data_IF_532785249661
#
_entry.id   IF_532785249661
#
_cell.length_a   1.000
_cell.length_b   1.000
_cell.length_c   1.000
_cell.angle_alpha   90.00
_cell.angle_beta   90.00
_cell.angle_gamma   90.00
#
_symmetry.space_group_name_H-M   'P 1'
#
loop_
_entity.id
_entity.type
_entity.pdbx_description
1 polymer ?
#
# COMPACT_ATOMS: atom_id res chain seq x y z
N UNK A 1 -14.83 -9.57 47.26
CA UNK A 1 -13.50 -8.64 46.64
C UNK A 1 -13.25 -10.22 45.66
N UNK A 2 -13.81 -9.61 44.62
CA UNK A 2 -13.32 -10.29 43.17
C UNK A 2 -12.86 -9.35 42.24
N UNK A 3 -11.52 -9.76 41.67
CA UNK A 3 -10.93 -8.63 41.00
C UNK A 3 -11.13 -8.68 39.87
N UNK A 4 -11.47 -7.45 39.09
CA UNK A 4 -11.93 -7.29 37.42
C UNK A 4 -11.49 -8.07 36.13
N UNK A 5 -11.31 -8.32 35.46
CA UNK A 5 -10.46 -9.34 34.57
C UNK A 5 -9.86 -7.95 33.78
N UNK A 6 -8.63 -7.45 34.28
CA UNK A 6 -8.27 -6.37 33.25
C UNK A 6 -7.80 -6.90 32.03
N UNK A 7 -8.86 -6.97 31.06
CA UNK A 7 -8.57 -6.78 29.73
C UNK A 7 -7.39 -5.84 29.07
N UNK A 8 -6.52 -6.06 28.94
CA UNK A 8 -6.01 -4.59 28.30
C UNK A 8 -6.67 -4.83 26.32
N UNK A 9 -6.98 -3.86 26.27
CA UNK A 9 -7.77 -3.94 24.58
C UNK A 9 -6.42 -4.47 23.84
N UNK A 10 -6.46 -5.43 23.01
CA UNK A 10 -5.63 -6.08 22.77
C UNK A 10 -5.40 -5.31 21.43
N UNK A 11 -4.39 -4.88 20.90
CA UNK A 11 -3.61 -3.82 19.94
C UNK A 11 -4.48 -4.44 18.80
N UNK A 12 -5.13 -3.97 18.05
CA UNK A 12 -6.10 -4.33 17.25
C UNK A 12 -5.36 -3.45 16.23
N UNK A 13 -4.27 -4.24 15.36
CA UNK A 13 -3.88 -3.51 13.97
C UNK A 13 -4.38 -3.03 12.86
N UNK A 14 -4.77 -1.55 12.87
CA UNK A 14 -5.80 -1.19 12.33
C UNK A 14 -5.75 -0.95 10.92
N UNK A 15 -4.09 -0.33 10.61
CA UNK A 15 -3.79 -0.37 9.70
C UNK A 15 -2.72 -1.42 9.07
N UNK A 16 -3.14 -1.50 7.39
CA UNK A 16 -2.25 -2.27 6.85
C UNK A 16 -2.18 -1.19 5.47
N UNK A 17 -0.59 -2.09 5.24
CA UNK A 17 0.60 -1.33 3.94
C UNK A 17 0.41 -2.51 3.23
N UNK A 18 0.24 -1.79 1.85
CA UNK A 18 0.15 -3.27 0.67
C UNK A 18 1.06 -2.59 -0.25
N UNK A 19 2.21 -3.35 -0.53
CA UNK A 19 3.23 -3.25 -1.75
C UNK A 19 2.66 -4.17 -3.39
N UNK A 20 1.82 -3.71 -3.73
CA UNK A 20 1.90 -4.18 -5.50
C UNK A 20 2.07 -3.72 -6.48
N UNK A 21 2.61 -4.82 -7.31
CA UNK A 21 3.58 -4.70 -8.77
C UNK A 21 2.77 -5.18 -9.59
N UNK A 22 2.80 -4.34 -11.15
CA UNK A 22 2.02 -4.57 -12.16
C UNK A 22 3.31 -4.13 -13.53
N UNK A 23 3.15 -5.67 -13.93
CA UNK A 23 4.39 -5.26 -15.13
C UNK A 23 4.22 -4.24 -16.19
N UNK A 24 3.19 -3.59 -16.27
CA UNK A 24 3.20 -1.78 -17.03
C UNK A 24 1.87 -1.18 -16.51
N UNK A 25 1.83 0.20 -15.94
CA UNK A 25 0.88 0.85 -16.07
C UNK A 25 0.71 2.06 -16.77
N UNK A 26 0.59 1.54 -18.61
CA UNK A 26 0.35 2.60 -19.55
C UNK A 26 -1.00 3.22 -19.82
N UNK A 27 -1.94 1.80 -19.47
CA UNK A 27 -3.68 2.95 -19.89
C UNK A 27 -3.97 3.64 -18.77
N UNK A 28 -4.70 4.73 -19.72
CA UNK A 28 -4.65 6.54 -18.52
C UNK A 28 -6.12 5.40 -18.01
N UNK A 29 -6.89 4.82 -18.75
CA UNK A 29 -8.16 4.24 -17.77
C UNK A 29 -7.68 3.65 -16.17
N UNK A 30 -6.74 2.93 -16.12
CA UNK A 30 -6.20 2.15 -14.99
C UNK A 30 -5.53 3.23 -14.38
N UNK A 31 -4.87 4.30 -15.08
CA UNK A 31 -4.04 5.58 -14.30
C UNK A 31 -4.98 5.81 -13.26
N UNK A 32 -6.52 6.44 -13.56
CA UNK A 32 -7.22 7.32 -12.92
C UNK A 32 -8.13 6.32 -12.06
N UNK A 33 -8.17 5.17 -12.53
CA UNK A 33 -8.85 4.23 -11.73
C UNK A 33 -8.01 4.16 -10.26
N UNK A 34 -6.59 3.62 -10.58
CA UNK A 34 -5.60 3.58 -9.29
C UNK A 34 -6.30 4.51 -8.28
N UNK A 35 -5.88 5.80 -8.38
CA UNK A 35 -6.00 6.81 -7.92
C UNK A 35 -7.25 7.06 -7.48
N UNK A 36 -8.17 7.32 -8.07
CA UNK A 36 -9.44 7.31 -7.61
C UNK A 36 -10.33 6.29 -6.93
N UNK A 37 -10.03 5.23 -6.80
CA UNK A 37 -10.42 4.03 -5.88
C UNK A 37 -9.38 4.20 -4.73
N UNK A 38 -8.16 4.38 -4.70
CA UNK A 38 -7.62 5.48 -3.39
C UNK A 38 -7.90 6.38 -2.51
N UNK A 39 -8.11 7.00 -3.47
CA UNK A 39 -9.13 8.59 -2.92
C UNK A 39 -10.16 8.35 -1.87
N UNK A 40 -11.38 6.91 -3.14
CA UNK A 40 -12.63 6.72 -2.83
C UNK A 40 -12.81 5.98 -1.51
N UNK A 41 -11.24 4.73 -1.01
CA UNK A 41 -11.07 4.58 -0.04
C UNK A 41 -10.45 4.90 1.09
N UNK A 42 -10.20 6.11 1.38
CA UNK A 42 -9.44 7.13 2.07
C UNK A 42 -7.76 6.32 2.74
N UNK A 43 -7.17 5.81 1.20
CA UNK A 43 -5.95 5.33 0.99
C UNK A 43 -5.05 6.11 1.01
N UNK A 44 -4.23 6.34 1.36
CA UNK A 44 -2.62 7.42 1.16
C UNK A 44 -1.39 5.93 0.76
N UNK A 45 -0.28 6.50 0.28
CA UNK A 45 0.35 6.24 -0.05
C UNK A 45 1.31 6.78 -1.62
N UNK A 46 1.81 5.48 -1.91
CA UNK A 46 3.29 6.34 -3.04
C UNK A 46 2.83 5.30 -4.75
N UNK A 47 2.88 6.15 -6.21
CA UNK A 47 2.99 4.85 -6.96
C UNK A 47 3.71 5.84 -7.94
N UNK A 48 3.88 4.86 -8.87
CA UNK A 48 4.87 5.27 -9.84
C UNK A 48 4.39 4.59 -11.40
N UNK A 49 3.86 4.82 -12.46
CA UNK A 49 3.41 4.21 -13.97
C UNK A 49 4.82 3.79 -14.54
N UNK A 50 4.56 3.10 -15.42
CA UNK A 50 5.56 2.59 -16.51
C UNK A 50 5.79 1.25 -16.16
N UNK A 51 7.10 0.67 -16.35
CA UNK A 51 7.33 -0.83 -16.81
C UNK A 51 8.99 -0.87 -15.39
N UNK A 52 8.67 -1.19 -14.16
CA UNK A 52 7.59 -1.79 -13.29
C UNK A 52 6.48 -0.74 -13.60
N UNK A 53 4.87 -1.46 -12.68
CA UNK A 53 4.28 0.07 -12.35
C UNK A 53 3.98 -0.53 -10.88
N UNK A 54 4.44 0.42 -9.88
CA UNK A 54 4.24 -0.15 -8.42
C UNK A 54 2.96 0.69 -8.28
N UNK A 55 2.72 0.41 -7.24
CA UNK A 55 1.46 1.13 -5.96
C UNK A 55 1.88 0.48 -4.46
N UNK A 56 1.96 1.28 -3.26
CA UNK A 56 1.72 1.24 -2.20
C UNK A 56 0.62 1.91 -1.83
N UNK A 57 -0.24 1.43 -0.92
CA UNK A 57 -1.28 2.22 -0.45
C UNK A 57 -1.06 1.78 1.06
N UNK A 58 -1.38 2.51 1.79
CA UNK A 58 -1.69 2.29 3.31
C UNK A 58 -3.30 3.26 4.00
N UNK A 59 -3.87 2.71 4.87
CA UNK A 59 -5.19 3.13 5.42
C UNK A 59 -5.68 1.35 6.54
N UNK A 60 -7.19 1.56 6.69
CA UNK A 60 -7.54 0.84 7.10
C UNK A 60 -7.07 -0.42 6.26
N UNK A 61 -7.05 -1.37 7.25
CA UNK A 61 -7.17 -3.13 6.97
C UNK A 61 -7.88 -3.70 5.65
N UNK A 62 -9.33 -3.14 6.07
CA UNK A 62 -10.19 -3.84 5.12
C UNK A 62 -10.40 -2.95 3.76
N UNK A 63 -10.10 -1.48 3.80
CA UNK A 63 -10.03 -0.50 2.32
C UNK A 63 -9.11 -1.46 1.91
N UNK A 64 -8.01 -1.60 2.32
CA UNK A 64 -6.65 -1.60 1.56
C UNK A 64 -6.72 -2.90 0.80
N UNK A 65 -7.60 -4.05 1.70
CA UNK A 65 -7.92 -5.34 1.37
C UNK A 65 -9.08 -5.64 0.18
N UNK A 66 -9.61 -4.65 0.36
CA UNK A 66 -10.78 -4.20 -1.15
C UNK A 66 -10.19 -3.64 -2.31
N UNK A 67 -9.22 -2.64 -1.83
CA UNK A 67 -8.38 -1.83 -3.12
C UNK A 67 -7.64 -2.94 -4.10
N UNK A 68 -6.76 -4.23 -2.83
CA UNK A 68 -6.29 -5.05 -4.03
C UNK A 68 -7.39 -6.26 -4.55
N UNK A 69 -8.37 -5.86 -4.42
CA UNK A 69 -9.07 -7.16 -4.35
C UNK A 69 -9.86 -6.30 -6.20
N UNK A 70 -10.06 -5.10 -6.00
CA UNK A 70 -10.43 -4.19 -7.03
C UNK A 70 -9.84 -3.91 -7.96
N UNK A 71 -7.96 -4.05 -7.94
CA UNK A 71 -7.04 -3.46 -8.88
C UNK A 71 -7.42 -5.24 -9.09
N UNK A 72 -6.88 -5.95 -8.59
CA UNK A 72 -6.94 -7.11 -9.49
C UNK A 72 -7.83 -7.60 -10.27
N UNK A 73 -9.38 -7.53 -9.62
CA UNK A 73 -10.42 -7.35 -10.94
C UNK A 73 -10.29 -7.12 -12.26
N UNK A 74 -9.27 -5.58 -12.45
CA UNK A 74 -9.47 -5.23 -13.78
C UNK A 74 -8.26 -6.25 -14.96
N UNK A 75 -8.23 -6.79 -16.18
CA UNK A 75 -7.44 -6.87 -17.00
C UNK A 75 -5.80 -6.77 -17.10
N UNK A 76 -5.40 -7.37 -16.52
CA UNK A 76 -3.64 -7.15 -16.12
C UNK A 76 -2.86 -7.82 -16.86
N UNK A 77 -1.59 -8.10 -17.86
CA UNK A 77 -1.24 -8.83 -18.42
C UNK A 77 0.08 -9.38 -17.15
N UNK A 78 0.70 -8.90 -15.59
CA UNK A 78 0.19 -9.43 -14.55
C UNK A 78 0.15 -8.33 -13.73
N UNK A 79 -0.28 -9.05 -12.30
CA UNK A 79 -0.57 -8.10 -10.97
C UNK A 79 -0.39 -8.91 -10.05
N UNK A 80 0.33 -8.62 -8.76
CA UNK A 80 1.01 -9.33 -7.43
C UNK A 80 1.18 -8.46 -6.37
N UNK A 81 0.09 -8.84 -5.85
CA UNK A 81 0.27 -8.52 -3.81
C UNK A 81 1.43 -9.03 -3.56
N UNK A 82 2.89 -8.30 -3.51
CA UNK A 82 4.04 -8.36 -3.00
C UNK A 82 4.75 -9.08 -1.71
N UNK A 83 3.79 -7.95 -0.93
CA UNK A 83 3.90 -7.53 0.71
C UNK A 83 3.30 -6.98 1.21
N UNK A 84 2.84 -7.10 2.63
CA UNK A 84 2.08 -6.83 3.37
C UNK A 84 2.37 -6.42 4.87
N UNK A 85 2.34 -5.36 5.72
CA UNK A 85 2.56 -4.94 6.90
C UNK A 85 1.64 -4.48 7.46
N UNK A 86 1.51 -5.08 8.57
CA UNK A 86 -0.08 -4.86 9.60
C UNK A 86 1.51 -3.65 10.57
N UNK A 87 0.30 -2.27 10.71
CA UNK A 87 0.64 -1.31 11.58
C UNK A 87 -0.21 -1.01 12.31
N UNK A 88 -0.04 -0.22 13.57
CA UNK A 88 -0.45 0.14 14.89
C UNK A 88 -1.00 1.44 14.35
N UNK A 89 0.44 2.36 14.06
CA UNK A 89 0.09 3.66 13.37
C UNK A 89 0.66 4.01 12.19
N UNK A 90 -0.13 4.84 11.53
CA UNK A 90 0.36 5.42 9.81
C UNK A 90 1.42 5.80 9.96
N UNK A 91 2.21 5.24 8.72
CA UNK A 91 3.54 5.49 8.46
C UNK A 91 3.89 6.25 7.04
N UNK A 92 2.58 6.67 6.32
CA UNK A 92 2.62 7.28 4.94
C UNK A 92 1.69 8.30 5.06
N UNK A 93 1.73 9.12 6.11
CA UNK A 93 1.51 10.28 6.28
C UNK A 93 1.92 11.48 5.29
N UNK A 94 1.74 12.30 4.30
CA UNK A 94 1.92 13.67 3.38
C UNK A 94 1.29 14.47 4.44
N UNK A 95 2.20 15.39 5.61
CA UNK A 95 1.68 16.41 6.32
C UNK A 95 1.64 17.87 5.29
N UNK A 96 1.70 17.36 3.79
CA UNK A 96 1.85 18.99 3.27
C UNK A 96 0.05 19.02 3.01
N UNK A 97 -1.11 18.42 3.44
CA UNK A 97 -2.86 18.82 2.70
C UNK A 97 -2.48 19.03 4.25
N UNK A 98 -3.99 20.17 4.47
CA UNK A 98 -5.11 19.98 5.59
C UNK A 98 -5.38 18.95 6.24
N UNK A 99 -5.13 18.37 7.46
CA UNK A 99 -5.44 17.41 8.19
C UNK A 99 -5.91 16.60 7.24
N UNK A 100 -6.02 15.37 7.24
CA UNK A 100 -6.81 14.17 6.78
C UNK A 100 -7.02 13.88 5.42
N UNK A 101 -6.04 14.78 4.38
CA UNK A 101 -6.30 13.92 3.09
C UNK A 101 -5.47 12.79 3.01
N UNK A 102 -5.85 11.36 2.49
CA UNK A 102 -5.66 10.42 2.71
C UNK A 102 -5.32 10.81 0.55
N UNK A 103 -4.34 10.82 0.23
CA UNK A 103 -3.63 10.76 -0.85
C UNK A 103 -2.54 10.19 -1.46
N UNK A 104 -2.53 9.43 -2.51
CA UNK A 104 -1.80 8.86 -3.48
C UNK A 104 -0.59 9.68 -4.11
N UNK A 105 0.50 9.52 -3.83
CA UNK A 105 1.41 10.90 -4.37
C UNK A 105 1.98 9.63 -5.22
N UNK A 106 2.32 10.80 -6.52
CA UNK A 106 3.13 10.01 -7.31
C UNK A 106 4.99 10.46 -7.39
N UNK A 107 5.58 9.35 -7.80
CA UNK A 107 6.62 9.18 -7.34
C UNK A 107 7.24 9.55 -8.99
N UNK A 108 8.59 10.49 -9.01
CA UNK A 108 9.43 10.65 -10.35
C UNK A 108 10.11 9.04 -10.85
N UNK A 109 10.01 7.94 -9.88
CA UNK A 109 11.00 6.86 -10.20
C UNK A 109 9.74 5.76 -9.23
N UNK A 110 10.87 4.44 -9.80
CA UNK A 110 11.20 3.74 -8.58
C UNK A 110 11.88 3.79 -7.23
N UNK A 111 12.85 4.08 -7.78
CA UNK A 111 14.08 4.68 -6.65
C UNK A 111 13.66 5.90 -5.57
N UNK A 112 12.92 6.60 -5.92
CA UNK A 112 12.37 7.86 -5.42
C UNK A 112 11.17 6.93 -4.43
N UNK A 113 10.26 6.06 -4.83
CA UNK A 113 9.05 5.32 -4.58
C UNK A 113 9.73 4.40 -2.99
N UNK A 114 11.28 3.72 -3.36
CA UNK A 114 11.91 2.79 -2.64
C UNK A 114 12.86 3.61 -1.55
N UNK A 115 12.92 5.12 -1.80
CA UNK A 115 13.25 6.04 -0.84
C UNK A 115 12.39 6.43 0.01
N UNK A 116 11.54 7.00 -0.17
CA UNK A 116 10.18 7.19 0.67
C UNK A 116 9.71 5.90 1.08
N UNK A 117 10.19 5.09 1.26
CA UNK A 117 9.08 3.94 1.73
C UNK A 117 10.60 3.46 2.94
N UNK A 118 11.63 3.55 3.07
CA UNK A 118 12.85 3.62 3.59
C UNK A 118 12.69 4.04 4.66
N UNK A 119 12.53 5.49 4.31
CA UNK A 119 12.36 6.95 5.22
C UNK A 119 11.44 6.29 6.13
N UNK A 120 10.02 5.93 5.86
CA UNK A 120 9.03 5.47 6.39
C UNK A 120 9.32 4.35 6.93
N UNK A 121 10.33 4.06 7.33
CA UNK A 121 10.31 2.46 7.79
C UNK A 121 9.84 1.42 7.77
N UNK A 122 9.62 1.00 6.09
CA UNK A 122 8.84 -0.33 5.45
C UNK A 122 9.70 -0.33 4.31
N UNK A 123 11.38 -1.28 5.08
CA UNK A 123 11.91 -1.88 4.67
C UNK A 123 11.34 -3.57 4.01
N UNK A 124 11.04 -4.01 4.86
CA UNK A 124 10.54 -5.33 4.36
C UNK A 124 9.34 -5.03 3.08
N UNK A 125 8.52 -4.04 3.06
CA UNK A 125 7.72 -4.02 1.89
C UNK A 125 9.00 -3.46 0.61
N UNK A 126 10.03 -3.03 0.52
CA UNK A 126 10.70 -2.58 -0.10
C UNK A 126 11.98 -3.94 -0.44
N UNK A 127 11.63 -4.77 -0.01
CA UNK A 127 12.49 -6.26 -0.06
C UNK A 127 11.76 -6.60 -0.85
N UNK A 128 10.16 -7.06 -0.72
CA UNK A 128 9.14 -7.86 -1.60
C UNK A 128 9.51 -7.17 -3.07
N UNK A 129 9.16 -5.91 -3.16
CA UNK A 129 8.61 -5.48 -4.26
C UNK A 129 10.23 -5.61 -5.14
N UNK A 130 11.55 -5.47 -4.64
CA UNK A 130 12.43 -5.56 -5.67
C UNK A 130 12.10 -7.16 -6.11
N UNK A 131 11.82 -8.10 -5.73
CA UNK A 131 11.37 -9.54 -6.31
C UNK A 131 11.42 -9.49 -7.28
N UNK A 132 11.74 -10.41 -8.26
CA UNK A 132 11.15 -10.82 -9.82
C UNK A 132 9.91 -11.11 -9.25
N UNK A 133 8.96 -11.15 -10.35
CA UNK A 133 7.29 -11.29 -10.52
C UNK A 133 7.25 -13.03 -10.10
N UNK A 134 6.82 -13.43 -9.05
CA UNK A 134 6.22 -15.04 -9.01
C UNK A 134 7.77 -15.69 -8.77
N UNK A 135 8.59 -14.64 -7.92
CA UNK A 135 9.51 -15.53 -7.22
C UNK A 135 8.69 -15.60 -5.65
N UNK A 136 9.08 -17.49 -5.27
CA UNK A 136 8.76 -17.76 -4.07
C UNK A 136 8.66 -17.05 -2.90
N UNK A 137 7.66 -16.84 -2.24
CA UNK A 137 7.63 -16.26 -0.83
C UNK A 137 8.29 -17.44 0.20
N UNK A 138 9.37 -17.14 0.48
CA UNK A 138 10.79 -17.70 1.64
C UNK A 138 9.56 -17.93 2.81
N UNK A 139 9.33 -19.07 3.08
CA UNK A 139 8.42 -19.04 4.27
C UNK A 139 9.73 -19.15 5.28
#
# INVERSE_FOLDING_TARGET
MATKPSSLPRATTTHLVSGIAMHHIYCDRKKSYIVDRAQTLKLGGFYVFGKPGRVVVEGERDDVLRYERDLRCLRWQKIQVMGRVACNERRLIVETAPTDSFMLIECESEADLFRRLLDAQLDEIVATLKRPFGAPRTL
#
